data_IF_225950734886
#
_entry.id   IF_225950734886
#
_cell.length_a   1.000
_cell.length_b   1.000
_cell.length_c   1.000
_cell.angle_alpha   90.00
_cell.angle_beta   90.00
_cell.angle_gamma   90.00
#
_symmetry.space_group_name_H-M   'P 1'
#
loop_
_entity.id
_entity.type
_entity.pdbx_description
1 polymer ?
#
# COMPACT_ATOMS: atom_id res chain seq x y z
N UNK A 1 -0.30 -13.31 6.29
CA UNK A 1 0.17 -13.35 4.93
C UNK A 1 1.65 -12.36 5.19
N UNK A 2 2.28 -13.18 3.88
CA UNK A 2 3.15 -11.91 3.64
C UNK A 2 4.00 -11.38 2.18
N UNK A 3 3.84 -10.30 2.07
CA UNK A 3 4.64 -9.54 0.70
C UNK A 3 6.19 -9.74 0.97
N UNK A 4 6.70 -10.23 0.07
CA UNK A 4 8.24 -10.49 -0.04
C UNK A 4 8.66 -9.58 -0.41
N UNK A 5 10.21 -8.89 -0.17
CA UNK A 5 10.43 -7.83 -1.25
C UNK A 5 11.80 -8.11 -1.51
N UNK A 6 12.08 -8.55 -2.99
CA UNK A 6 12.98 -8.88 -3.21
C UNK A 6 13.94 -7.33 -3.95
N UNK A 7 13.47 -6.04 -3.73
CA UNK A 7 13.99 -4.87 -4.29
C UNK A 7 13.56 -4.18 -3.64
N UNK A 8 13.79 -3.26 -2.84
CA UNK A 8 13.11 -1.99 -2.14
C UNK A 8 12.58 -0.89 -2.63
N UNK A 9 13.27 -0.75 -4.18
CA UNK A 9 12.87 1.15 -4.52
C UNK A 9 14.16 1.87 -4.04
N UNK A 10 13.72 3.34 -3.88
CA UNK A 10 14.46 4.18 -3.65
C UNK A 10 14.01 4.45 -2.39
N UNK A 11 12.81 4.58 -2.11
CA UNK A 11 12.21 4.88 -0.76
C UNK A 11 10.88 4.40 -0.37
N UNK A 12 10.34 3.13 0.30
CA UNK A 12 9.00 2.86 0.46
C UNK A 12 9.20 2.66 1.99
N UNK A 13 8.02 2.85 2.61
CA UNK A 13 7.43 2.93 4.18
C UNK A 13 6.01 2.24 4.36
N UNK A 14 5.84 1.75 5.01
CA UNK A 14 4.36 1.37 5.35
C UNK A 14 3.70 2.74 6.13
N UNK A 15 2.48 3.07 5.37
CA UNK A 15 2.06 4.83 5.86
C UNK A 15 0.59 4.15 6.44
N UNK A 16 -0.13 4.91 7.30
CA UNK A 16 -1.78 4.89 7.74
C UNK A 16 -2.02 6.54 7.67
N UNK A 17 -3.10 6.74 8.09
CA UNK A 17 -3.42 7.99 8.34
C UNK A 17 -2.95 8.90 9.59
N UNK A 18 -1.69 8.40 9.83
CA UNK A 18 -0.94 9.28 10.96
C UNK A 18 -1.17 8.99 12.45
N UNK A 19 -0.22 9.30 13.19
CA UNK A 19 -0.33 9.56 14.69
C UNK A 19 -0.85 10.85 15.43
N UNK A 20 -2.11 10.87 15.26
CA UNK A 20 -2.54 12.17 15.79
C UNK A 20 -2.56 12.37 17.31
N UNK A 21 -2.48 13.54 18.16
CA UNK A 21 -2.51 13.35 19.58
C UNK A 21 -1.24 13.53 20.52
N UNK A 22 -0.32 13.65 19.44
CA UNK A 22 0.82 13.55 20.35
C UNK A 22 1.66 14.83 19.71
N UNK A 23 1.64 15.56 19.06
CA UNK A 23 2.03 16.97 18.64
C UNK A 23 2.95 17.76 19.76
N UNK A 24 1.72 18.04 20.93
CA UNK A 24 2.40 18.95 21.95
C UNK A 24 3.38 17.96 23.12
N UNK A 25 3.68 16.52 22.57
CA UNK A 25 4.80 16.07 23.05
C UNK A 25 6.49 16.16 21.94
N UNK A 26 5.83 16.95 20.69
CA UNK A 26 6.45 16.74 19.62
C UNK A 26 7.00 15.69 18.71
N UNK A 27 5.83 15.10 18.90
CA UNK A 27 5.95 13.66 17.90
C UNK A 27 4.95 14.59 16.60
N UNK A 28 5.88 13.94 15.40
CA UNK A 28 5.22 14.34 14.60
C UNK A 28 4.00 13.54 13.83
N UNK A 29 3.18 13.70 12.81
CA UNK A 29 2.11 12.84 12.77
C UNK A 29 2.32 11.71 11.73
N UNK A 30 3.37 12.10 11.10
CA UNK A 30 3.92 11.13 9.51
C UNK A 30 2.50 10.82 8.92
N UNK A 31 2.38 9.85 8.24
CA UNK A 31 1.47 9.13 7.40
C UNK A 31 1.47 9.73 5.74
N UNK A 32 0.86 9.27 4.71
CA UNK A 32 0.95 9.28 3.47
C UNK A 32 1.16 10.98 3.12
N UNK A 33 2.08 11.09 2.22
CA UNK A 33 2.22 12.59 1.85
C UNK A 33 0.75 12.94 1.05
N UNK A 34 0.27 12.29 0.08
CA UNK A 34 -0.80 12.51 -0.31
C UNK A 34 -2.32 11.11 0.21
N UNK A 35 -2.67 11.25 0.97
CA UNK A 35 -4.10 11.30 1.53
C UNK A 35 -5.06 10.82 1.18
N UNK A 36 -4.79 11.21 -0.30
CA UNK A 36 -6.12 11.22 -1.40
C UNK A 36 -6.07 9.79 -2.01
N UNK A 37 -4.54 9.86 -2.49
CA UNK A 37 -4.29 8.48 -3.46
C UNK A 37 -4.63 7.42 -2.20
N UNK A 38 -3.61 7.70 -1.48
CA UNK A 38 -3.69 6.99 -0.37
C UNK A 38 -5.19 5.63 0.10
N UNK A 39 -6.33 7.08 0.12
CA UNK A 39 -7.54 6.24 0.33
C UNK A 39 -8.20 5.56 -0.79
N UNK A 40 -7.73 6.21 -2.03
CA UNK A 40 -8.37 5.44 -2.85
C UNK A 40 -7.75 4.26 -3.55
N UNK A 41 -6.52 4.07 -2.69
CA UNK A 41 -5.81 2.66 -3.13
C UNK A 41 -6.71 1.36 -1.79
N UNK A 42 -6.75 1.80 -0.49
CA UNK A 42 -7.46 1.52 0.29
C UNK A 42 -9.02 1.46 -0.02
N UNK A 43 -10.08 2.28 -0.81
CA UNK A 43 -10.90 2.03 -1.07
C UNK A 43 -11.37 1.00 -2.06
N UNK A 44 -10.47 0.63 -3.26
CA UNK A 44 -10.10 -0.12 -4.39
C UNK A 44 -9.90 -1.37 -4.08
N UNK A 45 -9.36 -1.60 -3.39
CA UNK A 45 -9.17 -3.24 -1.97
C UNK A 45 -10.06 -3.23 -1.32
N UNK A 46 -11.46 -2.98 -0.90
CA UNK A 46 -12.14 -2.73 0.36
C UNK A 46 -11.81 -2.70 1.44
N UNK A 47 -10.30 -1.86 1.48
CA UNK A 47 -10.32 -1.45 3.09
C UNK A 47 -10.99 -0.18 3.80
N UNK A 48 -11.04 -0.19 4.85
CA UNK A 48 -11.22 1.18 5.65
C UNK A 48 -10.07 2.23 4.77
N UNK A 49 -10.04 3.36 5.43
CA UNK A 49 -9.61 4.48 4.68
C UNK A 49 -8.70 5.02 5.42
N UNK A 50 -8.47 4.39 7.07
CA UNK A 50 -7.01 3.96 7.87
C UNK A 50 -6.70 3.06 7.58
N UNK A 51 -6.87 2.08 6.78
CA UNK A 51 -5.74 0.84 6.63
C UNK A 51 -4.19 0.86 6.72
N UNK A 52 -3.50 0.30 6.46
CA UNK A 52 -1.88 0.93 6.66
C UNK A 52 -1.65 0.24 4.90
N UNK A 53 -1.23 0.98 4.34
CA UNK A 53 -0.28 0.80 2.58
C UNK A 53 1.09 0.91 2.45
N UNK A 54 1.53 0.64 1.40
CA UNK A 54 2.85 1.12 0.95
C UNK A 54 3.14 2.57 0.74
N UNK A 55 3.89 3.69 1.08
CA UNK A 55 3.78 4.48 0.29
C UNK A 55 5.53 4.27 -0.47
N UNK A 56 5.26 4.73 -1.65
CA UNK A 56 6.65 4.11 -2.63
C UNK A 56 7.28 5.76 -3.26
N UNK A 57 8.19 6.43 -3.15
CA UNK A 57 8.80 7.52 -3.51
C UNK A 57 9.48 6.67 -4.89
N UNK A 58 8.95 7.82 -5.84
CA UNK A 58 10.27 7.39 -6.86
C UNK A 58 10.54 6.22 -7.70
N UNK A 59 10.94 5.54 -7.60
CA UNK A 59 11.39 4.35 -7.81
C UNK A 59 10.37 2.96 -7.34
N UNK A 60 9.72 1.98 -7.25
CA UNK A 60 9.14 1.25 -6.21
C UNK A 60 10.14 -0.22 -6.11
N UNK A 61 9.44 -1.04 -5.21
CA UNK A 61 10.11 -2.24 -5.22
C UNK A 61 9.19 -3.03 -6.01
N UNK A 62 10.17 -4.38 -6.26
CA UNK A 62 9.44 -5.79 -7.03
C UNK A 62 9.30 -6.32 -5.22
N UNK A 63 8.00 -7.14 -5.49
CA UNK A 63 7.37 -7.74 -4.31
C UNK A 63 6.74 -9.05 -5.22
N UNK A 64 6.69 -9.96 -4.13
CA UNK A 64 6.21 -11.44 -4.73
C UNK A 64 4.97 -11.57 -3.53
N UNK A 65 3.45 -11.74 -3.97
CA UNK A 65 2.58 -12.31 -2.94
C UNK A 65 2.64 -13.93 -2.97
N UNK A 66 3.07 -13.78 -1.44
CA UNK A 66 3.23 -15.84 -1.05
C UNK A 66 1.89 -16.32 -1.04
N UNK A 67 0.95 -15.81 -0.53
CA UNK A 67 -0.27 -16.07 -0.57
C UNK A 67 -1.46 -15.33 -2.08
N UNK A 68 -2.33 -15.40 -2.08
CA UNK A 68 -3.26 -14.66 -3.36
C UNK A 68 -3.86 -13.36 -2.54
N UNK A 69 -3.65 -12.60 -3.32
CA UNK A 69 -4.70 -11.42 -2.37
C UNK A 69 -5.01 -10.49 -3.21
N UNK A 70 -6.07 -9.15 -2.96
CA UNK A 70 -6.07 -8.14 -3.90
C UNK A 70 -5.65 -7.26 -3.56
N UNK A 71 -4.88 -6.34 -4.56
CA UNK A 71 -4.50 -5.15 -4.53
C UNK A 71 -4.22 -4.19 -5.74
N UNK A 72 -4.52 -2.90 -5.16
CA UNK A 72 -4.46 -1.56 -5.81
C UNK A 72 -3.27 -0.85 -5.73
N UNK A 73 -2.81 -0.50 -7.16
CA UNK A 73 -1.85 0.77 -7.12
C UNK A 73 -2.03 2.00 -7.46
N UNK A 74 -2.21 3.25 -7.03
CA UNK A 74 -2.64 4.28 -7.71
C UNK A 74 -1.67 5.33 -7.51
N UNK A 75 -2.23 6.56 -7.26
CA UNK A 75 -0.69 8.29 -7.06
C UNK A 75 -0.39 8.25 -8.69
N UNK A 76 0.92 8.67 -8.19
CA UNK A 76 1.57 8.68 -9.61
C UNK A 76 2.21 7.82 -10.72
N UNK A 77 1.52 8.15 -11.59
CA UNK A 77 1.87 6.89 -12.73
C UNK A 77 2.74 6.21 -12.45
N UNK A 78 3.23 5.06 -12.95
CA UNK A 78 4.07 4.54 -12.63
C UNK A 78 4.66 3.02 -14.01
N UNK A 79 5.58 2.74 -14.19
CA UNK A 79 6.16 1.49 -14.99
C UNK A 79 5.58 0.13 -13.88
N UNK A 80 5.02 -0.40 -14.68
CA UNK A 80 4.80 -1.33 -13.58
C UNK A 80 4.58 -2.81 -14.43
N UNK A 81 5.47 -4.13 -14.29
CA UNK A 81 5.01 -5.32 -14.61
C UNK A 81 4.63 -6.41 -13.41
N UNK A 82 3.87 -7.25 -14.40
CA UNK A 82 3.28 -8.20 -13.46
C UNK A 82 4.13 -9.39 -14.36
N UNK A 83 4.71 -10.33 -13.21
CA UNK A 83 5.70 -11.36 -13.92
C UNK A 83 6.23 -11.29 -15.51
N UNK A 84 7.02 -10.13 -15.72
CA UNK A 84 7.25 -9.81 -16.59
C UNK A 84 6.37 -8.58 -17.67
N UNK A 85 5.58 -9.08 -17.41
CA UNK A 85 4.59 -8.22 -18.51
C UNK A 85 3.82 -6.68 -18.13
N UNK A 86 4.08 -5.95 -18.82
CA UNK A 86 3.58 -4.54 -18.62
C UNK A 86 2.15 -4.15 -18.94
N UNK A 87 1.84 -3.79 -17.38
CA UNK A 87 0.71 -3.31 -17.14
C UNK A 87 0.25 -1.90 -17.39
N UNK A 88 -0.52 -1.25 -17.12
CA UNK A 88 -0.79 0.28 -16.80
C UNK A 88 -1.21 0.34 -15.35
N UNK A 89 -1.21 1.40 -14.82
CA UNK A 89 -1.17 2.62 -13.95
C UNK A 89 -2.51 3.56 -13.96
N UNK A 90 -3.38 4.05 -13.17
CA UNK A 90 -3.46 2.70 -11.68
C UNK A 90 -4.12 1.49 -12.26
N UNK A 91 -3.52 0.47 -11.46
CA UNK A 91 -3.96 -1.03 -11.21
C UNK A 91 -4.82 -1.50 -10.41
N UNK A 92 -6.05 -2.34 -10.46
CA UNK A 92 -6.59 -3.04 -9.39
C UNK A 92 -6.08 -4.26 -10.15
N UNK A 93 -6.30 -5.32 -9.00
CA UNK A 93 -5.63 -6.99 -9.57
C UNK A 93 -6.05 -7.66 -8.27
N UNK A 94 -6.48 -9.23 -8.71
CA UNK A 94 -6.09 -10.40 -7.61
C UNK A 94 -4.78 -10.95 -8.51
N UNK A 95 -3.61 -10.54 -7.27
CA UNK A 95 -2.88 -11.90 -7.33
C UNK A 95 -2.86 -13.04 -7.08
N UNK A 96 -1.98 -13.99 -7.79
CA UNK A 96 -2.23 -15.55 -6.76
C UNK A 96 -0.94 -15.37 -6.32
N UNK A 97 -0.68 -16.73 -5.26
CA UNK A 97 0.69 -16.85 -4.77
C UNK A 97 1.40 -17.16 -6.19
N UNK A 98 2.87 -16.76 -6.03
CA UNK A 98 3.64 -16.80 -6.45
C UNK A 98 4.18 -15.55 -7.41
N UNK A 99 2.20 -14.91 -7.64
CA UNK A 99 2.64 -13.40 -8.78
C UNK A 99 3.85 -12.38 -7.75
N UNK A 100 4.70 -11.85 -9.09
CA UNK A 100 5.65 -10.83 -8.66
C UNK A 100 5.32 -9.40 -9.83
N UNK A 101 5.15 -8.77 -8.84
CA UNK A 101 4.98 -7.29 -8.91
C UNK A 101 5.61 -6.04 -9.19
N UNK A 102 6.48 -6.11 -10.33
CA UNK A 102 7.64 -4.44 -10.10
C UNK A 102 6.61 -3.60 -10.26
N UNK A 103 7.14 -2.86 -9.30
CA UNK A 103 6.61 -0.91 -9.36
C UNK A 103 8.10 -0.75 -9.79
N UNK A 104 8.25 -0.11 -11.16
CA UNK A 104 9.20 1.06 -11.34
C UNK A 104 9.15 2.16 -11.13
N UNK A 105 10.14 2.99 -12.43
CA UNK A 105 10.21 4.22 -11.91
C UNK A 105 8.91 5.09 -11.89
N UNK A 106 8.07 6.02 -10.93
CA UNK A 106 6.95 7.00 -11.54
C UNK A 106 7.72 8.03 -12.81
N UNK A 107 6.25 8.08 -13.61
CA UNK A 107 6.14 8.43 -15.09
C UNK A 107 6.61 10.17 -15.15
N UNK A 108 5.20 10.55 -14.23
CA UNK A 108 4.89 11.57 -13.64
C UNK A 108 4.31 11.45 -12.04
N UNK A 109 4.83 12.47 -11.86
CA UNK A 109 4.55 13.31 -9.71
C UNK A 109 5.72 12.19 -9.51
N UNK A 110 5.85 11.77 -7.96
CA UNK A 110 6.55 11.45 -6.75
C UNK A 110 6.09 10.26 -6.59
N UNK A 111 4.88 10.03 -5.60
CA UNK A 111 4.64 9.01 -4.78
C UNK A 111 3.38 8.16 -5.28
N UNK A 112 3.51 6.83 -4.95
CA UNK A 112 2.71 5.78 -5.44
C UNK A 112 2.41 5.26 -4.40
N UNK A 113 0.95 4.40 -4.41
CA UNK A 113 0.29 3.90 -2.92
C UNK A 113 0.18 2.47 -3.37
N UNK A 114 0.77 1.48 -2.75
CA UNK A 114 0.34 -0.08 -2.51
C UNK A 114 -0.31 0.04 -1.89
N UNK A 115 -1.82 -0.85 -1.82
CA UNK A 115 -2.64 -1.62 -1.02
C UNK A 115 -2.90 -3.06 -1.12
N UNK A 116 -2.64 -3.54 -0.10
CA UNK A 116 -3.37 -4.76 0.18
C UNK A 116 -4.89 -5.31 0.81
N UNK A 117 -5.64 -5.75 -0.01
CA UNK A 117 -7.38 -6.16 0.76
C UNK A 117 -6.45 -6.63 2.35
N UNK A 118 -7.21 -6.48 3.38
CA UNK A 118 -6.90 -6.22 4.88
C UNK A 118 -5.79 -5.35 4.74
N UNK A 119 -5.23 -4.70 4.59
CA UNK A 119 -4.01 -3.90 4.79
C UNK A 119 -2.66 -4.50 5.28
N UNK A 120 -1.46 -3.94 5.34
CA UNK A 120 -0.40 -4.06 6.03
C UNK A 120 -0.67 -4.45 7.93
N UNK A 121 -0.29 -5.62 8.25
CA UNK A 121 -0.08 -5.37 9.99
C UNK A 121 0.84 -5.52 10.17
N UNK A 122 0.97 -3.99 10.59
CA UNK A 122 2.45 -3.74 11.54
C UNK A 122 1.95 -3.40 12.86
N UNK A 123 2.75 -3.47 13.76
CA UNK A 123 2.43 -3.02 14.75
C UNK A 123 2.25 -1.20 15.24
N UNK A 124 0.72 -1.20 15.82
CA UNK A 124 -0.05 0.59 16.57
C UNK A 124 1.35 0.65 16.91
N UNK A 125 2.04 2.09 16.97
CA UNK A 125 3.04 3.08 17.57
C UNK A 125 2.15 4.49 17.77
N UNK A 126 1.93 4.39 18.92
CA UNK A 126 0.73 5.77 19.24
C UNK A 126 -0.07 6.13 18.29
N UNK A 127 -0.93 4.97 18.46
CA UNK A 127 -1.91 4.97 17.67
C UNK A 127 -2.15 4.74 15.88
N UNK A 128 -1.27 4.39 15.58
CA UNK A 128 -0.83 4.78 13.87
C UNK A 128 0.34 3.67 13.75
N UNK A 129 -0.02 3.00 12.49
CA UNK A 129 0.96 2.20 11.59
C UNK A 129 2.13 2.70 11.12
N UNK A 130 2.35 4.52 10.61
CA UNK A 130 2.89 5.06 9.83
C UNK A 130 4.45 5.13 10.34
N UNK A 131 5.11 5.35 9.12
CA UNK A 131 6.74 5.16 9.62
C UNK A 131 7.16 6.69 9.28
N UNK A 132 7.75 6.80 10.69
CA UNK A 132 8.82 8.16 10.84
C UNK A 132 10.21 7.87 10.73
N UNK A 133 10.47 7.63 10.05
CA UNK A 133 12.26 7.51 9.53
C UNK A 133 12.97 8.28 10.87
N UNK A 134 12.57 9.89 11.03
CA UNK A 134 13.49 10.65 11.93
C UNK A 134 13.37 10.24 13.43
N UNK A 135 11.94 9.52 13.57
CA UNK A 135 12.43 9.12 15.14
C UNK A 135 12.36 7.87 15.29
N UNK A 136 12.55 6.58 14.19
CA UNK A 136 12.13 5.74 14.14
C UNK A 136 10.67 4.47 14.20
N UNK A 137 9.99 5.40 14.45
CA UNK A 137 8.49 4.98 15.13
C UNK A 137 7.58 4.09 13.75
N UNK A 138 6.52 3.13 14.50
CA UNK A 138 5.48 2.60 13.47
C UNK A 138 6.45 1.86 12.12
N UNK A 139 5.99 1.81 11.35
CA UNK A 139 5.61 0.97 10.09
C UNK A 139 6.35 -0.40 10.39
N UNK A 140 7.43 -0.83 9.29
CA UNK A 140 8.15 -2.15 9.43
C UNK A 140 9.41 -1.55 9.95
N UNK A 141 9.45 -1.96 11.73
CA UNK A 141 10.39 -1.63 12.16
C UNK A 141 11.40 -0.35 12.59
N UNK A 142 9.86 0.49 12.13
CA UNK A 142 10.57 2.08 12.65
C UNK A 142 11.65 2.70 11.16
N UNK A 143 11.29 1.79 9.99
CA UNK A 143 12.47 2.00 9.00
C UNK A 143 11.69 1.84 7.90
N UNK A 144 12.46 2.11 6.70
CA UNK A 144 11.84 1.92 5.34
C UNK A 144 12.51 0.27 4.88
N UNK A 145 11.38 -0.20 4.23
CA UNK A 145 11.36 -1.39 3.67
C UNK A 145 12.87 -2.01 3.06
N UNK A 146 13.44 -3.16 2.91
CA UNK A 146 14.59 -3.40 2.57
C UNK A 146 14.38 -4.80 1.58
N UNK A 147 15.40 -5.29 0.99
CA UNK A 147 15.26 -6.23 -0.07
C UNK A 147 15.25 -7.44 1.33
N UNK A 148 14.88 -8.25 1.03
CA UNK A 148 14.61 -10.05 1.63
C UNK A 148 13.71 -9.47 3.01
N UNK A 149 13.00 -8.37 3.13
CA UNK A 149 11.71 -7.99 4.14
C UNK A 149 10.50 -9.20 3.69
N UNK A 150 9.42 -9.15 4.77
CA UNK A 150 8.28 -10.35 4.68
C UNK A 150 7.29 -9.22 5.33
N UNK A 151 6.66 -8.64 4.71
CA UNK A 151 5.67 -7.91 5.05
C UNK A 151 4.40 -8.05 5.58
N UNK A 152 3.84 -8.06 6.55
CA UNK A 152 2.92 -8.99 6.92
C UNK A 152 1.19 -7.79 6.57
N UNK A 153 0.58 -8.38 6.38
CA UNK A 153 -1.21 -8.21 5.77
C UNK A 153 -2.03 -9.33 6.31
N UNK A 154 -3.06 -8.77 6.58
CA UNK A 154 -4.34 -9.26 6.96
C UNK A 154 -4.54 -10.04 6.48
N UNK A 155 -5.26 -11.49 6.70
CA UNK A 155 -5.75 -12.46 5.69
C UNK A 155 -7.50 -12.15 5.09
N UNK A 156 -7.58 -11.64 4.39
CA UNK A 156 -9.17 -11.11 3.98
C UNK A 156 -9.11 -12.39 3.04
N UNK A 157 -10.16 -13.41 3.07
CA UNK A 157 -10.88 -14.25 1.50
C UNK A 157 -11.40 -13.45 0.43
N UNK A 158 -10.53 -13.61 -0.43
CA UNK A 158 -11.22 -13.12 -2.09
C UNK A 158 -12.64 -13.29 -2.04
N UNK A 159 -13.42 -12.42 -1.73
CA UNK A 159 -15.13 -13.30 -1.81
C UNK A 159 -14.99 -12.02 -3.76
N UNK A 160 -15.25 -12.67 -4.44
CA UNK A 160 -15.59 -12.10 -5.99
C UNK A 160 -16.59 -10.96 -5.94
N UNK A 161 -16.08 -9.86 -6.57
CA UNK A 161 -16.46 -8.37 -6.63
C UNK A 161 -17.74 -8.82 -7.18
N UNK A 162 -18.96 -8.77 -6.34
CA UNK A 162 -20.42 -8.97 -6.78
C UNK A 162 -20.89 -7.39 -6.25
N UNK A 163 -21.27 -6.44 -6.81
CA UNK A 163 -22.00 -5.29 -6.34
C UNK A 163 -23.11 -5.00 -7.36
N UNK A 164 -24.58 -5.69 -6.48
CA UNK A 164 -25.75 -5.02 -7.45
C UNK A 164 -25.82 -3.60 -6.81
N UNK A 165 -25.64 -2.49 -8.10
CA UNK A 165 -25.71 -1.23 -8.25
C UNK A 165 -26.95 -1.20 -7.53
N UNK A 166 -27.01 -0.22 -6.49
CA UNK A 166 -28.41 0.38 -5.91
C UNK A 166 -29.31 0.60 -6.81
N UNK A 167 -30.79 0.22 -7.28
CA UNK A 167 -31.36 0.46 -8.25
C UNK A 167 -31.50 1.90 -8.78
N UNK A 168 -31.52 3.14 -7.86
CA UNK A 168 -31.34 4.20 -7.83
C UNK A 168 -29.86 4.88 -9.29
N UNK A 169 -28.98 4.03 -8.98
CA UNK A 169 -27.45 3.96 -9.87
C UNK A 169 -27.89 3.53 -11.41
N UNK A 170 -29.11 2.58 -11.84
CA UNK A 170 -29.55 2.95 -12.62
C UNK A 170 -30.08 3.97 -13.65
N UNK A 171 -29.70 4.54 -14.47
CA UNK A 171 -30.23 5.68 -14.95
C UNK A 171 -31.67 5.40 -15.83
N UNK A 172 -32.19 5.90 -15.98
CA UNK A 172 -33.23 6.06 -16.87
C UNK A 172 -33.50 5.29 -18.08
#
# INVERSE_FOLDING_TARGET
MSLVVHRAGLLTTVQDLGRWGHQSAGVPVAGPMDSWSHRLANGAVGNEDSAAVLEVTLVGPLIECEVGTRMAITGAPCAITIDGEHVRSPLLLEAAAGTRIDIGQCQAGTRTYVAVAGGFDVPVVLGSRSTDLRSGFGGYEGRAVHAGDRLPYAAVPVRPWRRELPEAAVGP
#
